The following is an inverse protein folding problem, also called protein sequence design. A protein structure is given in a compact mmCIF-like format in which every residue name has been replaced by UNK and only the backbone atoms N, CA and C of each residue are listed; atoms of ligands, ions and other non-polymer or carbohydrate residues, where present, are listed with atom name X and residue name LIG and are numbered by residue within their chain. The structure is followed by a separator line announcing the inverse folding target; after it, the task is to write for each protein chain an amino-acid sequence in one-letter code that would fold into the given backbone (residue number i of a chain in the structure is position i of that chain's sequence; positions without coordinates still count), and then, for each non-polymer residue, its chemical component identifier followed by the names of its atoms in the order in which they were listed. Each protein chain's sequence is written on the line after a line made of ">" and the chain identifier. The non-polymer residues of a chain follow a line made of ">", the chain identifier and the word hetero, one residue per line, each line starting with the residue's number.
data_IF_864681424847
#
_entry.id   IF_864681424847
#
_cell.length_a   1.000
_cell.length_b   1.000
_cell.length_c   1.000
_cell.angle_alpha   90.00
_cell.angle_beta   90.00
_cell.angle_gamma   90.00
#
_symmetry.space_group_name_H-M   'P 1'
#
loop_
_entity.id
_entity.type
_entity.pdbx_description
1 polymer ?
#
# COMPACT_ATOMS: atom_id res chain seq x y z
N UNK A 1 5.78 -6.89 55.68
CA UNK A 1 5.58 -6.03 54.89
C UNK A 1 6.69 -7.24 53.43
N UNK A 2 6.35 -8.38 53.51
CA UNK A 2 7.77 -9.64 52.84
C UNK A 2 6.90 -10.24 51.77
N UNK A 3 5.83 -10.22 51.47
CA UNK A 3 5.06 -10.72 49.84
C UNK A 3 4.50 -9.49 49.05
N UNK A 4 4.76 -8.49 49.12
CA UNK A 4 4.47 -7.64 48.39
C UNK A 4 5.49 -7.34 47.30
N UNK A 5 6.53 -7.57 47.31
CA UNK A 5 8.10 -7.49 46.59
C UNK A 5 7.96 -8.69 45.36
N UNK A 6 7.73 -9.88 44.95
CA UNK A 6 7.34 -10.81 44.36
C UNK A 6 6.32 -10.58 43.38
N UNK A 7 5.07 -9.98 44.00
CA UNK A 7 3.98 -9.43 42.87
C UNK A 7 4.44 -8.20 42.26
N UNK A 8 5.21 -7.49 42.73
CA UNK A 8 6.01 -5.94 42.28
C UNK A 8 6.88 -6.44 41.65
N UNK A 9 7.46 -7.50 41.55
CA UNK A 9 8.44 -8.07 40.28
C UNK A 9 7.53 -8.40 39.51
N UNK A 10 6.41 -9.11 39.79
CA UNK A 10 6.00 -9.78 38.51
C UNK A 10 4.78 -9.22 37.86
N UNK A 11 4.29 -8.14 38.38
CA UNK A 11 3.47 -6.86 37.70
C UNK A 11 4.65 -5.96 36.73
N UNK A 12 5.90 -5.98 37.31
CA UNK A 12 7.17 -5.07 36.24
C UNK A 12 7.36 -5.82 35.09
N UNK A 13 7.71 -7.44 35.22
CA UNK A 13 7.99 -8.16 34.08
C UNK A 13 6.43 -8.14 33.13
N UNK A 14 5.50 -7.91 33.27
CA UNK A 14 4.34 -8.27 32.57
C UNK A 14 4.04 -6.89 31.67
N UNK A 15 4.73 -5.55 32.62
CA UNK A 15 4.55 -4.98 32.01
C UNK A 15 5.95 -4.55 30.70
N UNK A 16 7.08 -5.06 31.07
CA UNK A 16 8.18 -5.38 29.94
C UNK A 16 8.12 -5.85 29.29
N UNK A 17 7.08 -7.08 28.62
CA UNK A 17 6.85 -7.85 27.83
C UNK A 17 6.36 -7.52 26.76
N UNK A 18 5.11 -5.94 27.23
CA UNK A 18 4.04 -5.36 26.20
C UNK A 18 5.33 -4.40 25.28
N UNK A 19 6.51 -4.02 25.83
CA UNK A 19 7.27 -3.04 24.80
C UNK A 19 8.34 -3.75 24.23
N UNK A 20 8.37 -5.02 24.08
CA UNK A 20 8.78 -5.33 22.89
C UNK A 20 9.01 -5.23 21.20
N UNK A 21 7.45 -4.79 21.40
CA UNK A 21 7.20 -4.24 20.09
C UNK A 21 7.65 -2.90 19.79
N UNK A 22 8.60 -2.10 20.23
CA UNK A 22 8.81 -0.74 20.28
C UNK A 22 10.23 -0.43 20.18
N UNK A 23 11.05 -0.93 19.73
CA UNK A 23 12.53 -1.11 20.30
C UNK A 23 13.67 -1.02 18.83
N UNK A 24 12.93 -0.30 17.73
CA UNK A 24 14.02 -0.12 16.47
C UNK A 24 13.73 0.70 15.11
N UNK A 25 12.50 -0.24 15.22
CA UNK A 25 11.91 0.66 13.91
C UNK A 25 10.89 1.44 14.30
N UNK A 26 10.28 2.26 13.59
CA UNK A 26 8.57 2.79 13.56
C UNK A 26 7.51 1.76 13.26
N UNK A 27 6.51 2.36 13.90
CA UNK A 27 5.55 1.40 12.98
C UNK A 27 5.61 1.47 11.62
N UNK A 28 4.99 -0.09 11.02
CA UNK A 28 5.19 0.11 9.66
C UNK A 28 4.02 0.96 8.93
N UNK A 29 4.69 1.85 7.97
CA UNK A 29 3.72 2.67 7.26
C UNK A 29 3.99 2.63 6.28
N UNK A 30 2.62 2.81 5.34
CA UNK A 30 2.43 3.14 4.12
C UNK A 30 2.55 4.91 3.70
N UNK A 31 3.10 5.78 2.69
CA UNK A 31 3.06 7.05 2.37
C UNK A 31 3.58 7.13 0.87
N UNK A 32 3.04 8.74 0.61
CA UNK A 32 3.23 8.87 -0.63
C UNK A 32 2.61 8.10 -1.96
N UNK A 33 1.71 7.52 -1.41
CA UNK A 33 0.44 6.69 -2.78
C UNK A 33 0.72 8.13 -3.66
N UNK A 34 0.99 7.69 -5.19
CA UNK A 34 0.86 7.99 -6.48
C UNK A 34 1.09 7.18 -7.88
N UNK A 35 0.76 7.84 -8.68
CA UNK A 35 0.73 7.12 -10.35
C UNK A 35 1.83 7.93 -10.73
N UNK A 36 2.68 7.09 -11.48
CA UNK A 36 3.64 7.47 -12.37
C UNK A 36 3.95 6.48 -13.66
N UNK A 37 4.79 6.95 -14.58
CA UNK A 37 5.27 6.19 -15.44
C UNK A 37 6.29 5.06 -15.43
N UNK A 38 6.54 4.82 -13.89
CA UNK A 38 8.12 4.27 -13.43
C UNK A 38 7.49 2.99 -12.51
N UNK A 39 8.22 2.48 -12.18
CA UNK A 39 8.31 1.81 -10.94
C UNK A 39 8.55 2.28 -9.51
N UNK A 40 9.67 3.27 -9.87
CA UNK A 40 10.31 3.85 -8.47
C UNK A 40 9.40 5.11 -8.27
N UNK A 41 8.50 5.36 -9.09
CA UNK A 41 7.39 6.60 -8.63
C UNK A 41 8.13 7.59 -9.06
N UNK A 42 9.18 8.14 -9.74
CA UNK A 42 9.67 9.78 -9.65
C UNK A 42 9.35 10.35 -10.91
N UNK A 43 8.76 9.60 -11.89
CA UNK A 43 7.92 10.24 -12.78
C UNK A 43 6.93 9.88 -12.78
N UNK A 44 6.27 11.03 -12.05
CA UNK A 44 4.22 10.99 -11.09
C UNK A 44 3.63 11.64 -12.41
N UNK A 45 2.25 11.16 -12.32
CA UNK A 45 1.25 11.76 -14.06
C UNK A 45 -0.05 11.21 -13.15
N UNK A 46 -0.70 11.81 -13.27
CA UNK A 46 -2.44 11.84 -12.89
C UNK A 46 -3.07 11.61 -14.55
N UNK A 47 -2.26 11.73 -15.56
CA UNK A 47 -2.46 11.64 -17.00
C UNK A 47 -1.58 10.56 -17.77
N UNK A 48 -2.14 9.66 -18.61
CA UNK A 48 -1.36 8.93 -18.96
C UNK A 48 -2.06 8.77 -20.56
N UNK A 49 -1.46 8.26 -21.67
CA UNK A 49 -2.23 8.25 -23.08
C UNK A 49 -2.86 6.56 -22.95
N UNK A 50 -3.04 6.52 -24.20
CA UNK A 50 -3.91 5.39 -24.58
C UNK A 50 -3.39 3.78 -24.25
N UNK A 51 -1.45 3.56 -24.14
CA UNK A 51 -0.17 2.97 -24.79
C UNK A 51 0.10 2.71 -23.80
N UNK A 52 -0.07 3.81 -22.57
CA UNK A 52 1.30 3.98 -21.26
C UNK A 52 0.81 2.80 -20.54
N UNK A 53 2.05 2.26 -20.00
CA UNK A 53 2.14 1.39 -18.76
C UNK A 53 1.74 2.31 -17.27
N UNK A 54 1.43 2.32 -16.36
CA UNK A 54 0.75 2.75 -15.03
C UNK A 54 0.81 2.54 -13.87
N UNK A 55 1.72 2.95 -13.54
CA UNK A 55 2.32 2.66 -11.74
C UNK A 55 1.36 3.10 -10.82
N UNK A 56 1.22 2.46 -9.64
CA UNK A 56 0.72 3.15 -8.58
C UNK A 56 1.70 2.40 -7.21
N UNK A 57 2.49 3.68 -6.65
CA UNK A 57 3.78 3.34 -6.36
C UNK A 57 3.66 3.71 -4.32
N UNK A 58 4.02 3.63 -3.86
CA UNK A 58 3.56 3.82 -2.23
C UNK A 58 5.12 3.25 -1.28
N UNK A 59 5.43 4.21 -0.62
CA UNK A 59 6.99 4.42 -0.15
C UNK A 59 6.91 3.34 1.47
N UNK A 60 7.09 2.66 1.66
CA UNK A 60 6.94 1.40 2.98
C UNK A 60 8.31 1.25 3.71
N UNK A 61 7.75 2.39 4.93
CA UNK A 61 8.41 2.27 5.93
C UNK A 61 8.41 1.17 6.94
N UNK A 62 9.43 0.98 8.04
CA UNK A 62 9.64 -0.18 8.80
C UNK A 62 8.62 -1.19 8.24
N UNK A 63 8.64 -1.97 7.18
CA UNK A 63 7.81 -3.01 6.93
C UNK A 63 8.73 -3.94 7.41
N UNK A 64 8.07 -5.28 7.47
CA UNK A 64 8.58 -6.40 8.34
C UNK A 64 7.64 -7.51 7.78
N UNK A 65 8.05 -8.77 7.64
CA UNK A 65 7.44 -9.93 7.09
C UNK A 65 5.85 -10.07 7.57
N UNK A 66 5.26 -10.42 6.54
CA UNK A 66 3.69 -11.01 6.54
C UNK A 66 3.27 -9.27 6.51
N UNK A 67 3.54 -8.17 6.40
CA UNK A 67 2.80 -7.02 6.07
C UNK A 67 2.38 -7.30 4.62
N UNK A 68 1.25 -6.99 4.16
CA UNK A 68 0.51 -7.38 3.31
C UNK A 68 0.22 -5.72 2.83
N UNK A 69 0.62 -5.54 1.24
CA UNK A 69 0.24 -4.02 0.87
C UNK A 69 -0.62 -4.73 -0.80
N UNK A 70 -1.91 -3.95 -0.71
CA UNK A 70 -2.98 -4.40 -1.63
C UNK A 70 -3.40 -2.96 -2.65
N UNK A 71 -3.73 -3.15 -4.00
CA UNK A 71 -3.63 -2.19 -5.26
C UNK A 71 -5.08 -2.58 -5.53
N UNK A 72 -6.37 -1.92 -5.11
CA UNK A 72 -7.85 -2.05 -6.00
C UNK A 72 -7.87 -1.27 -7.11
N UNK A 73 -8.02 -1.71 -8.21
CA UNK A 73 -8.48 -0.82 -9.35
C UNK A 73 -9.46 -0.94 -9.94
N UNK A 74 -10.28 0.53 -9.97
CA UNK A 74 -11.62 0.44 -11.19
C UNK A 74 -11.66 1.23 -12.39
N UNK A 75 -12.37 0.80 -12.89
CA UNK A 75 -13.21 2.15 -14.21
C UNK A 75 -14.07 2.28 -13.61
N UNK A 76 -13.47 3.87 -12.81
CA UNK A 76 -14.52 4.94 -12.27
C UNK A 76 -15.46 4.97 -13.01
N UNK A 77 -14.82 6.16 -14.27
CA UNK A 77 -15.97 6.49 -15.16
C UNK A 77 -15.05 6.68 -16.75
N UNK A 78 -15.44 5.19 -17.27
CA UNK A 78 -14.65 5.24 -18.81
C UNK A 78 -15.42 5.03 -19.58
N UNK A 79 -15.17 5.43 -20.88
CA UNK A 79 -15.70 5.34 -21.94
C UNK A 79 -16.71 3.47 -22.30
N UNK A 80 -17.50 3.46 -22.82
CA UNK A 80 -18.04 1.86 -23.34
C UNK A 80 -17.62 0.70 -21.84
N UNK A 81 -17.59 1.09 -20.33
CA UNK A 81 -17.17 0.30 -19.05
C UNK A 81 -18.26 0.78 -18.51
N UNK A 82 -19.12 -0.67 -17.48
CA UNK A 82 -19.64 -0.55 -16.52
C UNK A 82 -19.25 0.94 -15.18
N UNK A 83 -19.96 1.97 -14.94
CA UNK A 83 -19.19 2.66 -13.56
C UNK A 83 -18.73 2.15 -12.33
N UNK A 84 -17.63 2.67 -12.10
CA UNK A 84 -17.18 1.45 -10.88
C UNK A 84 -16.91 0.43 -10.98
N UNK A 85 -16.51 -0.34 -12.42
CA UNK A 85 -16.04 -1.65 -13.00
C UNK A 85 -14.68 -2.02 -11.97
N UNK A 86 -14.52 -3.26 -11.59
CA UNK A 86 -13.51 -3.63 -10.80
C UNK A 86 -12.80 -4.27 -12.16
N UNK A 87 -11.59 -3.36 -12.28
CA UNK A 87 -10.66 -4.43 -12.91
C UNK A 87 -9.81 -5.59 -12.30
N UNK A 88 -9.26 -4.99 -10.95
CA UNK A 88 -8.42 -6.35 -10.21
C UNK A 88 -8.11 -5.85 -9.05
N UNK A 89 -8.07 -7.05 -8.34
CA UNK A 89 -6.87 -6.40 -6.98
C UNK A 89 -5.16 -7.18 -6.86
N UNK A 90 -4.90 -6.49 -6.92
CA UNK A 90 -3.47 -6.69 -6.61
C UNK A 90 -2.37 -7.08 -5.35
N UNK A 91 -1.98 -7.90 -4.66
CA UNK A 91 -1.17 -7.94 -3.36
C UNK A 91 0.17 -8.19 -3.77
N UNK A 92 0.76 -7.72 -2.56
CA UNK A 92 2.56 -7.97 -2.39
C UNK A 92 2.58 -7.82 -0.86
N UNK A 93 2.85 -8.99 -0.43
CA UNK A 93 3.21 -9.48 1.19
C UNK A 93 4.83 -9.46 1.07
N UNK A 94 4.87 -8.83 2.38
CA UNK A 94 6.44 -7.87 2.23
C UNK A 94 7.11 -9.57 3.01
N UNK A 95 8.07 -10.14 2.50
CA UNK A 95 8.96 -11.70 2.85
C UNK A 95 10.37 -11.28 3.87
N UNK A 96 11.01 -9.86 3.84
CA UNK A 96 11.57 -9.72 4.30
C UNK A 96 11.49 -9.16 5.62
N UNK A 97 12.40 -9.53 7.12
CA UNK A 97 12.11 -9.68 8.04
C UNK A 97 12.01 -8.13 8.46
N UNK A 98 12.97 -6.92 7.57
CA UNK A 98 12.82 -5.51 7.58
C UNK A 98 12.63 -5.16 6.46
N UNK A 99 12.36 -4.34 5.68
CA UNK A 99 11.72 -3.41 4.91
C UNK A 99 11.35 -1.88 4.92
N UNK A 100 12.27 -1.31 4.23
CA UNK A 100 12.08 0.43 3.90
C UNK A 100 12.70 0.58 2.40
N UNK A 101 11.17 1.09 1.55
CA UNK A 101 11.63 1.33 0.21
C UNK A 101 10.25 1.92 -0.36
N UNK A 102 9.80 1.20 -1.53
CA UNK A 102 8.93 1.13 -2.61
C UNK A 102 8.65 0.16 -2.90
N UNK A 103 6.60 0.17 -2.53
CA UNK A 103 6.31 -0.94 -3.44
C UNK A 103 5.56 -0.28 -4.28
N UNK A 104 5.17 -1.17 -5.53
CA UNK A 104 4.76 -0.60 -6.60
C UNK A 104 3.89 -2.07 -7.48
N UNK A 105 2.68 -1.38 -7.70
CA UNK A 105 1.98 -1.85 -8.92
C UNK A 105 1.89 -1.63 -10.01
N UNK A 106 1.75 -2.18 -11.49
CA UNK A 106 1.51 -1.54 -12.21
C UNK A 106 0.01 -2.44 -13.69
N UNK A 107 -0.36 -1.99 -14.53
CA UNK A 107 -0.61 -2.35 -15.33
C UNK A 107 -0.22 -1.89 -16.59
N UNK A 108 0.18 -2.77 -17.46
CA UNK A 108 0.43 -2.70 -18.90
C UNK A 108 -0.78 -2.08 -19.44
N UNK A 109 -0.75 -1.60 -20.87
CA UNK A 109 -2.01 -0.99 -21.54
C UNK A 109 -2.86 -2.23 -22.61
N UNK A 110 -3.63 -2.96 -22.69
CA UNK A 110 -4.42 -3.45 -23.23
C UNK A 110 -3.93 -3.84 -24.40
N UNK A 111 -4.42 -4.73 -25.54
CA UNK A 111 -4.03 -4.81 -27.05
C UNK A 111 -4.54 -3.72 -27.74
N UNK A 112 -5.86 -3.24 -27.21
CA UNK A 112 -6.58 -2.24 -28.03
C UNK A 112 -6.03 -0.97 -27.46
N UNK A 113 -5.03 -0.35 -26.60
CA UNK A 113 -5.07 0.56 -25.31
C UNK A 113 -6.18 0.44 -24.35
N UNK A 114 -5.96 1.65 -23.12
CA UNK A 114 -6.58 2.16 -22.40
C UNK A 114 -7.98 2.83 -22.80
N UNK A 115 -9.86 2.39 -22.56
CA UNK A 115 -10.27 3.14 -23.10
C UNK A 115 -10.16 4.51 -22.14
N UNK A 116 -10.66 5.38 -22.73
CA UNK A 116 -10.40 6.80 -22.40
C UNK A 116 -11.71 7.27 -21.17
N UNK A 117 -11.07 7.98 -20.16
CA UNK A 117 -12.01 8.14 -19.10
C UNK A 117 -11.35 8.05 -17.66
N UNK A 118 -11.57 8.15 -16.45
CA UNK A 118 -11.12 8.13 -14.94
C UNK A 118 -11.35 6.94 -14.55
N UNK A 119 -10.18 6.70 -13.87
CA UNK A 119 -9.56 5.27 -13.53
C UNK A 119 -9.56 5.76 -12.02
N UNK A 120 -9.82 4.56 -11.12
CA UNK A 120 -9.62 5.00 -9.40
C UNK A 120 -8.96 3.80 -8.75
N UNK A 121 -7.70 4.14 -7.70
CA UNK A 121 -6.65 2.81 -7.25
C UNK A 121 -6.94 3.27 -5.93
N UNK A 122 -7.48 2.00 -5.43
CA UNK A 122 -7.60 2.16 -3.82
C UNK A 122 -6.37 1.30 -2.80
N UNK A 123 -5.74 1.96 -2.26
CA UNK A 123 -4.50 1.33 -1.83
C UNK A 123 -5.01 1.09 -0.03
N UNK A 124 -4.77 -0.44 0.02
CA UNK A 124 -4.72 -1.29 1.47
C UNK A 124 -3.49 -1.19 2.10
N UNK A 125 -3.58 -1.23 3.50
CA UNK A 125 -2.23 -2.10 4.17
C UNK A 125 -2.81 -2.91 5.18
N UNK A 126 -2.82 -4.16 5.16
CA UNK A 126 -3.23 -5.03 5.86
C UNK A 126 -4.72 -5.05 6.23
N UNK A 127 -5.31 -4.71 4.98
CA UNK A 127 -6.91 -4.75 4.90
C UNK A 127 -7.20 -3.59 5.22
N UNK A 128 -6.51 -2.57 6.02
CA UNK A 128 -7.17 -0.89 6.04
C UNK A 128 -6.77 -0.37 5.22
N UNK A 129 -8.13 0.79 4.97
CA UNK A 129 -7.84 1.56 3.43
C UNK A 129 -6.83 2.52 3.89
N UNK A 130 -5.75 3.08 3.27
CA UNK A 130 -4.67 3.99 3.40
C UNK A 130 -4.68 4.98 2.55
N UNK A 131 -5.02 5.03 1.10
CA UNK A 131 -5.29 5.86 0.15
C UNK A 131 -6.20 5.45 -1.04
N UNK A 132 -6.68 6.77 -1.57
CA UNK A 132 -7.05 6.70 -3.38
C UNK A 132 -6.83 7.60 -4.00
N UNK A 133 -5.94 7.12 -5.04
CA UNK A 133 -5.21 8.15 -6.26
C UNK A 133 -6.63 7.50 -7.46
N UNK A 134 -6.40 8.45 -7.98
CA UNK A 134 -7.10 8.99 -9.53
C UNK A 134 -6.21 9.05 -10.73
N UNK A 135 -6.72 8.33 -12.00
CA UNK A 135 -5.81 9.27 -13.32
C UNK A 135 -6.66 8.90 -14.18
N UNK A 136 -6.51 9.83 -15.45
CA UNK A 136 -7.35 9.85 -16.76
C UNK A 136 -6.31 9.11 -17.62
N UNK A 137 -6.82 8.19 -18.32
CA UNK A 137 -6.50 8.28 -19.88
C UNK A 137 -7.36 9.38 -20.91
N UNK A 138 -6.29 9.90 -21.32
CA UNK A 138 -6.72 10.42 -22.60
C UNK A 138 -5.74 10.82 -23.85
#
# INVERSE_FOLDING_TARGET
>A
MRNKLPILLAVLALVVSTLACSLGGGEPALSNVRTAYDSDGVNTSTTFGLFDTVYVVTDLDNGVAGNLVSSVWYAESVEGVDPDFLIDTVEYTVVDETFDGTVHFFFEAPDGGWPTGTYRVEVFFNGAPVSTVRFTIQ
#
